data_IF_357832543613
#
_entry.id   IF_357832543613
#
_cell.length_a   1.000
_cell.length_b   1.000
_cell.length_c   1.000
_cell.angle_alpha   90.00
_cell.angle_beta   90.00
_cell.angle_gamma   90.00
#
_symmetry.space_group_name_H-M   'P 1'
#
loop_
_entity.id
_entity.type
_entity.pdbx_description
1 polymer ?
#
# COMPACT_ATOMS: atom_id res chain seq x y z
N UNK A 1 14.16 -15.27 17.98
CA UNK A 1 13.74 -14.47 17.38
C UNK A 1 13.61 -13.43 17.71
N UNK A 2 13.30 -13.43 17.39
CA UNK A 2 13.32 -12.25 17.04
C UNK A 2 12.76 -11.03 17.30
N UNK A 3 12.35 -11.41 16.94
CA UNK A 3 11.79 -10.07 16.60
C UNK A 3 10.98 -9.59 16.74
N UNK A 4 10.58 -9.69 16.51
CA UNK A 4 9.85 -8.94 16.76
C UNK A 4 10.71 -6.94 16.43
N UNK A 5 10.99 -7.23 15.42
CA UNK A 5 11.46 -6.00 15.23
C UNK A 5 10.00 -5.03 15.32
N UNK A 6 8.72 -5.47 14.89
CA UNK A 6 7.75 -4.46 15.15
C UNK A 6 7.33 -3.74 16.49
N UNK A 7 7.46 -3.00 16.85
CA UNK A 7 6.88 -2.01 18.36
C UNK A 7 5.27 -2.82 18.44
N UNK A 8 4.75 -3.02 19.61
CA UNK A 8 3.64 -3.45 19.79
C UNK A 8 2.54 -2.10 19.33
N UNK A 9 2.88 -1.15 19.29
CA UNK A 9 2.24 -0.26 18.74
C UNK A 9 1.76 0.09 16.99
N UNK A 10 2.61 -0.75 16.53
CA UNK A 10 2.62 -0.95 14.82
C UNK A 10 2.12 -1.83 15.00
N UNK A 11 1.96 -2.93 15.61
CA UNK A 11 1.72 -4.91 15.40
C UNK A 11 0.42 -5.08 15.97
N UNK A 12 0.00 -3.60 17.00
CA UNK A 12 -0.77 -4.44 17.59
C UNK A 12 -2.10 -4.64 16.93
N UNK A 13 -3.31 -4.23 18.07
CA UNK A 13 -4.93 -5.05 17.40
C UNK A 13 -5.47 -4.44 16.62
N UNK A 14 -5.05 -2.71 16.69
CA UNK A 14 -5.79 -1.68 16.15
C UNK A 14 -4.95 -1.92 14.87
N UNK A 15 -3.69 -2.17 14.91
CA UNK A 15 -2.78 -2.11 13.43
C UNK A 15 -3.19 -3.18 12.61
N UNK A 16 -2.97 -4.30 13.25
CA UNK A 16 -4.12 -5.51 12.53
C UNK A 16 -4.88 -5.46 11.85
N UNK A 17 -6.08 -4.45 12.41
CA UNK A 17 -7.16 -4.67 12.40
C UNK A 17 -7.56 -3.67 10.84
N UNK A 18 -6.81 -2.46 11.20
CA UNK A 18 -6.80 -1.85 9.81
C UNK A 18 -6.26 -2.29 8.30
N UNK A 19 -5.23 -2.66 8.73
CA UNK A 19 -4.44 -4.23 7.44
C UNK A 19 -5.77 -4.58 6.99
N UNK A 20 -6.43 -5.70 7.86
CA UNK A 20 -7.47 -6.12 7.92
C UNK A 20 -8.45 -5.66 6.84
N UNK A 21 -9.11 -4.15 7.31
CA UNK A 21 -9.92 -3.86 6.49
C UNK A 21 -9.56 -3.09 5.18
N UNK A 22 -8.29 -2.82 4.95
CA UNK A 22 -7.74 -2.56 3.49
C UNK A 22 -7.64 -3.93 2.93
N UNK A 23 -7.09 -4.86 2.91
CA UNK A 23 -7.10 -6.17 2.56
C UNK A 23 -8.77 -6.70 2.15
N UNK A 24 -9.34 -6.46 2.77
CA UNK A 24 -11.25 -7.08 2.65
C UNK A 24 -11.58 -5.34 1.72
N UNK A 25 -11.08 -4.54 1.43
CA UNK A 25 -11.83 -3.74 0.93
C UNK A 25 -11.52 -4.11 -0.73
N UNK A 26 -10.32 -4.48 -1.12
CA UNK A 26 -9.56 -5.16 -2.26
C UNK A 26 -9.94 -6.57 -2.89
N UNK A 27 -10.40 -7.98 -1.40
CA UNK A 27 -10.84 -8.45 -1.45
C UNK A 27 -12.57 -8.33 -2.23
N UNK A 28 -13.15 -7.19 -1.96
CA UNK A 28 -14.19 -6.91 -2.42
C UNK A 28 -14.59 -6.29 -3.60
N UNK A 29 -13.29 -5.83 -4.03
CA UNK A 29 -13.02 -5.46 -5.22
C UNK A 29 -13.21 -6.69 -6.01
N UNK A 30 -12.14 -7.63 -5.97
CA UNK A 30 -11.56 -8.98 -6.72
C UNK A 30 -13.31 -9.63 -6.72
N UNK A 31 -14.02 -10.32 -5.45
CA UNK A 31 -14.65 -10.59 -5.97
C UNK A 31 -16.23 -9.99 -6.83
N UNK A 32 -16.40 -8.71 -7.00
CA UNK A 32 -17.50 -7.78 -7.86
C UNK A 32 -17.12 -7.10 -8.99
N UNK A 33 -15.39 -7.58 -9.04
CA UNK A 33 -15.16 -7.63 -10.88
C UNK A 33 -14.91 -6.23 -10.94
N UNK A 34 -14.68 -5.21 -9.76
CA UNK A 34 -14.47 -3.91 -9.80
C UNK A 34 -13.15 -3.49 -10.13
N UNK A 35 -13.30 -2.16 -10.54
CA UNK A 35 -11.96 -1.50 -10.43
C UNK A 35 -11.34 -1.56 -9.03
N UNK A 36 -9.63 -1.48 -9.32
CA UNK A 36 -9.47 -1.34 -7.75
C UNK A 36 -8.84 0.02 -7.61
N UNK A 37 -8.83 0.49 -6.32
CA UNK A 37 -8.83 1.99 -6.29
C UNK A 37 -7.10 2.22 -6.51
N UNK A 38 -6.18 2.96 -6.94
CA UNK A 38 -4.77 3.16 -7.54
C UNK A 38 -4.26 2.30 -8.16
N UNK A 39 -5.61 1.32 -9.22
CA UNK A 39 -5.20 0.78 -10.41
C UNK A 39 -6.30 0.87 -11.46
N UNK A 40 -6.38 2.22 -11.75
CA UNK A 40 -7.61 2.28 -12.80
C UNK A 40 -7.50 1.62 -14.41
N UNK A 41 -8.65 1.39 -14.47
CA UNK A 41 -8.22 0.44 -15.89
C UNK A 41 -8.42 -1.24 -15.51
N UNK A 42 -8.09 -1.24 -14.44
CA UNK A 42 -7.57 -2.86 -14.14
C UNK A 42 -8.93 -3.66 -13.75
N UNK A 43 -8.75 -4.84 -13.69
CA UNK A 43 -9.45 -5.95 -13.03
C UNK A 43 -8.60 -7.02 -12.18
N UNK A 44 -8.69 -7.30 -10.89
CA UNK A 44 -7.92 -8.07 -9.66
C UNK A 44 -7.82 -9.21 -10.38
N UNK A 45 -6.81 -10.00 -10.29
CA UNK A 45 -6.51 -11.15 -10.52
C UNK A 45 -5.91 -12.19 -8.90
N UNK A 46 -5.56 -11.20 -8.10
CA UNK A 46 -4.83 -11.80 -6.85
C UNK A 46 -4.61 -11.18 -6.10
N UNK A 47 -5.10 -11.08 -4.70
CA UNK A 47 -4.17 -10.24 -3.73
C UNK A 47 -3.31 -11.27 -2.77
N UNK A 48 -2.33 -10.25 -2.45
CA UNK A 48 -1.26 -11.33 -1.90
C UNK A 48 -1.25 -10.09 -0.30
N UNK A 49 -0.91 -10.52 1.31
CA UNK A 49 -0.85 -10.29 2.38
C UNK A 49 0.50 -10.36 2.63
N UNK A 50 1.73 -9.19 3.41
CA UNK A 50 2.85 -9.40 3.57
C UNK A 50 3.70 -10.50 2.93
N UNK A 51 4.37 -9.44 1.71
CA UNK A 51 4.57 -10.57 0.97
C UNK A 51 6.35 -9.99 1.07
N UNK A 52 7.37 -9.40 1.59
CA UNK A 52 8.33 -9.03 2.02
C UNK A 52 9.12 -10.24 1.55
N UNK A 53 9.03 -11.56 1.97
CA UNK A 53 10.01 -12.59 1.98
C UNK A 53 9.96 -12.96 0.19
N UNK A 54 9.10 -12.56 -0.57
CA UNK A 54 9.27 -12.69 -1.96
C UNK A 54 9.66 -11.30 -2.92
N UNK A 55 9.97 -10.69 -1.72
CA UNK A 55 11.02 -9.28 -2.74
C UNK A 55 10.00 -8.04 -2.88
N UNK A 56 8.73 -7.73 -2.17
CA UNK A 56 8.24 -6.52 -2.53
C UNK A 56 8.32 -6.01 -1.53
N UNK A 57 9.05 -4.76 -1.75
CA UNK A 57 9.60 -3.96 -0.59
C UNK A 57 8.34 -3.05 0.39
N UNK A 58 7.02 -2.77 -0.16
CA UNK A 58 6.22 -2.79 0.22
C UNK A 58 4.94 -3.57 0.24
N UNK A 59 4.88 -4.64 1.50
CA UNK A 59 4.50 -5.79 1.53
C UNK A 59 3.40 -5.94 2.17
N UNK A 60 3.01 -5.25 2.83
CA UNK A 60 1.85 -4.99 3.24
C UNK A 60 0.04 -5.85 2.59
N UNK A 61 0.05 -5.33 0.96
CA UNK A 61 -0.93 -5.81 0.47
C UNK A 61 -0.47 -5.89 -0.83
N UNK A 62 -0.30 -6.78 -1.65
CA UNK A 62 0.36 -6.60 -3.20
C UNK A 62 -0.92 -7.08 -4.07
N UNK A 63 -1.59 -6.63 -4.81
CA UNK A 63 -2.55 -6.57 -5.82
C UNK A 63 -1.97 -6.59 -6.92
N UNK A 64 -2.55 -7.57 -7.94
CA UNK A 64 -1.65 -8.30 -8.96
C UNK A 64 -3.33 -8.53 -9.63
N UNK A 65 -2.68 -7.42 -10.84
CA UNK A 65 -4.26 -6.92 -12.06
C UNK A 65 -3.81 -6.71 -13.30
N UNK A 66 -4.68 -7.04 -14.45
CA UNK A 66 -4.36 -6.97 -15.89
C UNK A 66 -5.94 -5.66 -16.36
N UNK A 67 -5.06 -4.96 -17.37
CA UNK A 67 -5.91 -4.04 -17.76
C UNK A 67 -6.74 -4.61 -19.13
N UNK A 68 -7.46 -3.86 -20.23
CA UNK A 68 -8.10 -4.45 -20.60
C UNK A 68 -8.16 -5.46 -21.97
N UNK A 69 -6.70 -4.99 -21.88
CA UNK A 69 -5.86 -5.56 -23.23
C UNK A 69 -5.08 -6.96 -22.95
N UNK A 70 -5.02 -7.32 -21.63
CA UNK A 70 -4.23 -8.57 -20.49
C UNK A 70 -2.70 -7.98 -20.00
N UNK A 71 -2.61 -6.48 -20.27
CA UNK A 71 -1.23 -6.30 -19.82
C UNK A 71 -1.61 -6.05 -18.15
N UNK A 72 0.13 -6.83 -17.65
CA UNK A 72 0.18 -7.21 -16.49
C UNK A 72 0.26 -5.80 -15.24
N UNK A 73 -0.03 -5.52 -14.01
CA UNK A 73 -0.36 -4.67 -13.75
C UNK A 73 0.05 -4.58 -11.84
N UNK A 74 0.79 -4.43 -11.12
CA UNK A 74 0.71 -4.43 -9.70
C UNK A 74 0.62 -3.21 -9.21
N UNK A 75 0.02 -3.31 -7.60
CA UNK A 75 0.07 -1.81 -6.63
C UNK A 75 0.39 -3.11 -5.32
N UNK A 76 1.50 -2.16 -4.79
CA UNK A 76 2.11 -2.98 -3.71
C UNK A 76 1.40 -1.54 -2.30
N UNK A 77 0.94 -2.00 -1.21
CA UNK A 77 0.68 -1.26 -0.32
C UNK A 77 1.06 -1.19 0.55
N UNK A 78 1.95 -0.10 1.34
CA UNK A 78 2.05 -0.25 2.80
C UNK A 78 0.95 0.85 3.64
N UNK A 79 0.79 -0.27 4.47
CA UNK A 79 -0.61 0.00 5.57
C UNK A 79 -0.07 0.24 6.59
N UNK A 80 -0.50 2.09 7.20
CA UNK A 80 0.06 2.51 8.42
C UNK A 80 -1.64 3.37 8.51
N UNK A 81 -1.77 2.72 9.62
CA UNK A 81 -2.78 3.26 10.36
C UNK A 81 -2.96 5.00 10.71
N UNK A 82 -1.71 5.39 11.32
CA UNK A 82 -1.20 6.60 11.31
C UNK A 82 -0.01 6.86 11.20
N UNK A 83 0.10 8.36 9.93
CA UNK A 83 1.50 8.42 9.59
C UNK A 83 1.16 9.99 9.61
N UNK A 84 2.87 10.34 9.66
CA UNK A 84 2.97 12.17 9.87
C UNK A 84 4.00 12.14 8.39
N UNK A 85 3.67 13.04 7.53
CA UNK A 85 4.35 13.34 6.20
C UNK A 85 5.27 14.71 6.61
N UNK A 86 6.53 14.02 7.22
CA UNK A 86 7.36 15.04 7.66
C UNK A 86 9.01 13.63 8.11
N UNK A 87 9.86 14.77 7.30
CA UNK A 87 10.69 14.05 7.59
C UNK A 87 11.53 13.77 8.99
N UNK A 88 10.85 13.88 9.67
CA UNK A 88 11.19 13.77 11.20
C UNK A 88 10.65 12.54 11.83
N UNK A 89 9.46 12.12 10.80
CA UNK A 89 8.87 11.00 11.68
C UNK A 89 9.29 9.76 11.03
N UNK A 90 9.31 8.33 11.62
CA UNK A 90 10.24 7.05 11.27
C UNK A 90 9.31 6.39 10.69
N UNK A 91 7.92 6.70 10.49
CA UNK A 91 7.06 5.70 9.87
C UNK A 91 7.45 5.96 8.30
N UNK A 92 7.61 7.44 8.56
CA UNK A 92 7.50 8.43 7.12
C UNK A 92 8.95 8.27 7.03
N UNK A 93 10.11 8.35 7.24
CA UNK A 93 11.30 7.51 7.02
C UNK A 93 11.51 6.21 6.10
N UNK A 94 10.76 5.45 7.19
CA UNK A 94 11.19 3.88 6.24
C UNK A 94 9.84 3.59 5.32
N UNK A 95 8.93 4.45 5.23
CA UNK A 95 7.95 4.54 3.94
C UNK A 95 9.33 5.25 3.24
N UNK A 96 9.27 5.60 2.56
CA UNK A 96 10.46 6.70 1.85
C UNK A 96 11.30 5.70 1.25
N UNK A 97 12.28 5.08 2.27
CA UNK A 97 13.18 3.56 1.90
C UNK A 97 12.50 2.65 1.22
N UNK A 98 11.35 2.60 1.90
CA UNK A 98 10.74 1.35 1.25
C UNK A 98 10.20 1.52 -0.85
N UNK A 99 9.88 3.09 -0.74
CA UNK A 99 9.31 3.41 -1.79
C UNK A 99 10.65 3.19 -2.94
N UNK A 100 11.95 3.71 -2.32
CA UNK A 100 13.37 3.78 -2.75
C UNK A 100 13.75 2.34 -3.47
N UNK A 101 13.36 1.22 -2.58
CA UNK A 101 13.81 0.05 -2.80
C UNK A 101 12.67 -0.24 -4.01
N UNK A 102 11.82 -0.40 -4.04
CA UNK A 102 11.01 -1.04 -4.63
C UNK A 102 11.17 -0.31 -6.30
N UNK A 103 11.60 0.88 -6.34
CA UNK A 103 11.51 1.72 -7.59
C UNK A 103 12.77 1.36 -8.14
N UNK A 104 13.80 0.94 -7.54
CA UNK A 104 14.96 0.40 -7.73
C UNK A 104 14.90 -1.26 -8.47
N UNK A 105 13.73 -1.58 -8.22
CA UNK A 105 13.42 -3.27 -8.66
C UNK A 105 13.64 -3.45 -9.95
N UNK A 106 14.50 -4.42 -11.14
CA UNK A 106 14.47 -4.61 -12.51
C UNK A 106 13.36 -4.55 -13.18
N UNK A 107 12.16 -5.17 -12.62
CA UNK A 107 11.07 -5.10 -13.32
C UNK A 107 10.48 -3.79 -13.22
N UNK A 108 10.47 -2.78 -12.46
CA UNK A 108 9.48 -2.38 -11.45
C UNK A 108 8.68 -0.91 -12.95
N UNK A 109 10.00 -0.69 -13.82
CA UNK A 109 9.61 0.05 -14.44
C UNK A 109 9.39 -0.88 -16.44
N UNK A 110 9.28 -1.67 -16.44
CA UNK A 110 9.34 -2.84 -17.64
C UNK A 110 7.78 -2.89 -17.65
N UNK A 111 7.18 -2.73 -16.38
CA UNK A 111 5.28 -2.89 -16.74
C UNK A 111 4.90 -2.05 -15.67
N UNK A 112 3.54 -1.88 -15.72
CA UNK A 112 2.66 -0.78 -14.98
C UNK A 112 2.97 -1.69 -13.15
N UNK A 113 3.58 -0.66 -12.73
CA UNK A 113 3.44 -0.47 -10.98
C UNK A 113 3.51 1.10 -10.47
N UNK A 114 2.68 0.62 -9.09
CA UNK A 114 2.02 1.41 -8.33
C UNK A 114 2.57 1.29 -7.46
N UNK A 115 2.76 2.22 -6.33
CA UNK A 115 3.21 1.73 -5.01
C UNK A 115 2.19 3.06 -4.07
N UNK A 116 1.31 2.20 -2.88
CA UNK A 116 0.30 3.24 -2.42
C UNK A 116 0.76 3.11 -0.86
N UNK A 117 0.57 3.89 -0.01
CA UNK A 117 0.06 4.31 1.50
C UNK A 117 -1.72 3.91 1.77
N UNK A 118 -1.81 2.91 2.38
CA UNK A 118 -3.19 3.61 2.76
C UNK A 118 -3.02 3.92 3.94
N UNK A 119 -3.56 5.07 4.78
CA UNK A 119 -3.88 5.30 6.22
C UNK A 119 -4.98 5.79 6.27
N UNK A 120 -5.37 5.61 7.77
CA UNK A 120 -6.78 6.09 8.12
C UNK A 120 -6.88 7.57 8.89
N UNK A 121 -5.55 8.31 8.86
CA UNK A 121 -5.54 9.13 9.60
C UNK A 121 -4.58 10.25 9.04
N UNK A 122 -4.07 11.11 8.60
CA UNK A 122 -2.67 11.75 7.82
C UNK A 122 -3.24 13.21 9.27
N UNK A 123 -2.41 14.18 8.95
CA UNK A 123 -2.16 15.77 9.70
C UNK A 123 -2.88 16.31 9.00
N UNK A 124 -3.65 16.93 10.35
CA UNK A 124 -5.04 18.48 10.11
C UNK A 124 -4.08 19.35 8.80
N UNK A 125 -2.74 19.56 8.38
CA UNK A 125 -2.17 20.11 7.46
C UNK A 125 -2.69 19.43 6.51
N UNK A 126 -2.28 18.03 6.19
CA UNK A 126 -2.64 16.83 4.62
C UNK A 126 -3.63 17.11 4.50
N UNK A 127 -4.80 17.24 5.61
CA UNK A 127 -5.94 16.93 5.11
C UNK A 127 -6.72 18.23 4.60
N UNK A 128 -6.39 19.46 5.07
CA UNK A 128 -7.04 20.47 4.74
C UNK A 128 -6.28 21.07 3.65
N UNK A 129 -5.22 20.57 3.18
CA UNK A 129 -4.67 20.97 1.86
C UNK A 129 -5.22 19.88 0.92
N UNK A 130 -5.43 18.61 1.24
CA UNK A 130 -5.83 17.57 0.28
C UNK A 130 -7.70 18.04 0.06
N UNK A 131 -7.92 18.91 0.88
CA UNK A 131 -9.57 19.11 0.98
C UNK A 131 -9.20 20.22 -0.28
N UNK A 132 -8.50 21.46 -0.08
CA UNK A 132 -8.65 22.38 -1.18
C UNK A 132 -8.33 22.55 -2.38
N UNK A 133 -7.74 21.34 -2.18
CA UNK A 133 -7.37 20.78 -3.62
C UNK A 133 -8.53 20.35 -4.25
N UNK A 134 -9.90 19.38 -3.87
CA UNK A 134 -10.21 18.87 -4.08
C UNK A 134 -11.82 19.98 -4.10
N UNK A 135 -12.07 20.75 -3.83
CA UNK A 135 -12.76 21.89 -3.80
C UNK A 135 -12.30 23.01 -5.07
#
# INVERSE_FOLDING_TARGET
>A
MTDNASSPAASGPAGSHFEAQVGAAYLLALLAGSEPRGLPGTTIDSIKLQRAAEGYPLDDVIIHAHDGRGSPAVLQIQVKRTIRFTPSDEVFQKVVEQIARASQLADFWSSRHELAIATARTSRKIDGAYQDVLT
#
